data_IF_936316608025
#
_entry.id   IF_936316608025
#
_cell.length_a   1.000
_cell.length_b   1.000
_cell.length_c   1.000
_cell.angle_alpha   90.00
_cell.angle_beta   90.00
_cell.angle_gamma   90.00
#
_symmetry.space_group_name_H-M   'P 1'
#
loop_
_entity.id
_entity.type
_entity.pdbx_description
1 polymer ?
#
# COMPACT_ATOMS: atom_id res chain seq x y z
N UNK A 1 14.55 -10.38 12.35
CA UNK A 1 15.05 -9.58 13.41
C UNK A 1 14.03 -8.70 14.45
N UNK A 2 12.65 -8.09 13.58
CA UNK A 2 11.91 -8.00 14.77
C UNK A 2 10.72 -9.02 15.13
N UNK A 3 10.70 -9.76 14.20
CA UNK A 3 10.18 -11.07 15.18
C UNK A 3 10.71 -11.94 15.71
N UNK A 4 11.37 -11.64 16.56
CA UNK A 4 11.81 -12.71 17.42
C UNK A 4 11.43 -12.18 18.89
N UNK A 5 11.08 -11.16 18.74
CA UNK A 5 10.53 -10.62 19.90
C UNK A 5 9.14 -9.84 20.79
N UNK A 6 8.28 -10.00 19.97
CA UNK A 6 6.68 -9.40 20.32
C UNK A 6 6.02 -10.88 19.91
N UNK A 7 6.23 -11.88 19.34
CA UNK A 7 5.30 -13.46 19.25
C UNK A 7 5.02 -13.15 18.29
N UNK A 8 4.05 -14.12 17.70
CA UNK A 8 3.62 -14.19 16.43
C UNK A 8 1.67 -13.37 16.30
N UNK A 9 1.76 -13.03 15.29
CA UNK A 9 0.38 -12.44 15.56
C UNK A 9 0.46 -11.60 14.26
N UNK A 10 -1.09 -11.52 13.58
CA UNK A 10 -1.21 -10.78 12.49
C UNK A 10 -1.02 -9.00 12.85
N UNK A 11 -1.50 -8.75 14.03
CA UNK A 11 -0.76 -7.23 14.21
C UNK A 11 0.64 -6.52 14.03
N UNK A 12 1.15 -7.83 14.61
CA UNK A 12 3.06 -7.59 14.83
C UNK A 12 3.42 -7.74 12.96
N UNK A 13 3.03 -8.61 12.55
CA UNK A 13 3.32 -8.01 10.52
C UNK A 13 2.39 -7.36 9.99
N UNK A 14 1.34 -6.37 10.32
CA UNK A 14 0.98 -5.39 9.63
C UNK A 14 2.07 -3.98 10.47
N UNK A 15 2.19 -4.08 11.53
CA UNK A 15 3.02 -3.13 12.13
C UNK A 15 4.47 -3.35 11.37
N UNK A 16 4.88 -4.20 11.46
CA UNK A 16 6.22 -4.34 10.36
C UNK A 16 6.08 -3.85 9.24
N UNK A 17 5.25 -4.51 8.44
CA UNK A 17 5.00 -3.79 6.91
C UNK A 17 4.75 -2.26 7.29
N UNK A 18 3.79 -1.66 8.01
CA UNK A 18 3.65 -0.06 7.91
C UNK A 18 4.85 0.64 8.26
N UNK A 19 5.77 -0.02 9.41
CA UNK A 19 6.98 0.66 9.53
C UNK A 19 7.94 0.70 8.07
N UNK A 20 7.83 -0.35 7.26
CA UNK A 20 8.70 -0.50 6.37
C UNK A 20 7.95 0.29 5.49
N UNK A 21 6.83 0.91 5.14
CA UNK A 21 6.58 1.25 3.96
C UNK A 21 6.57 3.23 4.61
N UNK A 22 7.08 3.75 5.79
CA UNK A 22 7.45 4.98 6.08
C UNK A 22 8.67 5.73 4.87
N UNK A 23 9.83 4.85 4.39
CA UNK A 23 10.97 5.52 3.69
C UNK A 23 10.16 5.50 2.37
N UNK A 24 9.52 4.95 2.08
CA UNK A 24 8.53 4.63 0.94
C UNK A 24 7.97 6.02 0.66
N UNK A 25 7.02 6.18 1.43
CA UNK A 25 6.21 7.15 1.50
C UNK A 25 6.68 8.49 1.79
N UNK A 26 7.65 8.34 2.87
CA UNK A 26 8.71 10.10 2.56
C UNK A 26 9.23 10.24 1.42
N UNK A 27 9.81 9.26 0.42
CA UNK A 27 10.54 9.19 -0.46
C UNK A 27 9.66 9.67 -1.58
N UNK A 28 9.17 9.36 -1.89
CA UNK A 28 7.56 9.61 -2.95
C UNK A 28 6.72 10.71 -2.47
N UNK A 29 6.53 10.98 -1.37
CA UNK A 29 6.22 12.68 -0.78
C UNK A 29 7.22 13.45 -0.91
N UNK A 30 8.66 13.71 -1.29
CA UNK A 30 9.53 14.20 -1.84
C UNK A 30 9.79 14.92 -2.91
N UNK A 31 10.06 13.40 -3.61
CA UNK A 31 10.36 13.77 -4.97
C UNK A 31 8.90 14.41 -5.68
N UNK A 32 7.46 13.89 -5.27
CA UNK A 32 6.43 15.06 -5.79
C UNK A 32 6.95 15.95 -5.45
N UNK A 33 6.73 16.34 -3.90
CA UNK A 33 6.70 17.71 -3.34
C UNK A 33 7.97 18.72 -4.58
N UNK A 34 8.91 17.75 -4.25
CA UNK A 34 10.04 18.77 -5.12
C UNK A 34 9.67 19.32 -6.62
N UNK A 35 8.87 18.47 -7.08
CA UNK A 35 8.26 18.85 -8.76
C UNK A 35 7.40 20.36 -8.43
N UNK A 36 6.43 19.77 -7.59
CA UNK A 36 5.86 21.38 -7.64
C UNK A 36 6.23 22.44 -7.36
N UNK A 37 7.50 21.88 -5.89
CA UNK A 37 7.92 23.36 -5.86
C UNK A 37 8.72 24.21 -7.15
N UNK A 38 9.25 23.27 -7.99
CA UNK A 38 10.24 24.04 -9.06
C UNK A 38 8.94 24.38 -9.86
N UNK A 39 7.53 24.44 -10.23
CA UNK A 39 6.70 25.04 -10.66
C UNK A 39 6.61 26.64 -10.40
N UNK A 40 6.36 27.81 -11.62
CA UNK A 40 6.12 28.98 -11.16
C UNK A 40 4.86 29.66 -10.47
N UNK A 41 3.89 28.62 -10.32
CA UNK A 41 2.97 28.57 -9.56
C UNK A 41 3.35 28.70 -7.60
N UNK A 42 4.77 28.06 -7.73
CA UNK A 42 4.91 28.34 -6.10
C UNK A 42 6.06 29.94 -6.05
N UNK A 43 6.87 30.07 -6.95
CA UNK A 43 7.41 31.44 -7.06
C UNK A 43 6.04 32.84 -6.81
N UNK A 44 5.48 32.40 -8.26
CA UNK A 44 4.29 33.42 -7.70
C UNK A 44 3.48 33.63 -6.20
N UNK A 45 3.24 32.53 -5.54
CA UNK A 45 2.79 32.43 -3.89
C UNK A 45 3.86 33.30 -3.38
N UNK A 46 5.09 32.79 -3.08
CA UNK A 46 6.05 33.24 -2.56
C UNK A 46 6.02 34.71 -2.69
N UNK A 47 5.96 35.07 -4.28
CA UNK A 47 5.79 36.81 -4.25
C UNK A 47 4.90 37.35 -3.58
N UNK A 48 3.79 36.66 -3.58
CA UNK A 48 2.67 37.19 -2.34
C UNK A 48 2.57 36.89 -1.36
N UNK A 49 3.81 36.92 -0.97
CA UNK A 49 4.37 36.51 0.47
C UNK A 49 3.70 35.57 1.55
N UNK A 50 3.15 34.40 0.88
CA UNK A 50 3.07 33.06 1.31
C UNK A 50 4.18 32.38 2.19
N UNK A 51 4.14 32.14 3.54
CA UNK A 51 4.98 31.21 4.10
C UNK A 51 4.90 29.86 3.25
N UNK A 52 5.93 29.39 3.03
CA UNK A 52 6.37 27.85 2.81
C UNK A 52 5.94 26.71 3.25
N UNK A 53 5.29 26.60 4.44
CA UNK A 53 4.86 25.35 5.24
C UNK A 53 2.75 25.85 5.14
N UNK A 54 2.79 27.02 4.43
CA UNK A 54 1.28 27.00 3.71
C UNK A 54 1.08 26.78 2.75
N UNK A 55 2.05 27.08 1.58
CA UNK A 55 1.97 27.18 -0.02
C UNK A 55 1.76 25.27 -0.06
N UNK A 56 3.15 24.51 1.05
CA UNK A 56 3.09 23.31 1.44
C UNK A 56 1.68 22.41 1.76
N UNK A 57 0.95 23.08 2.32
CA UNK A 57 -0.31 22.36 2.92
C UNK A 57 -1.75 22.64 1.81
N UNK A 58 -1.49 24.06 1.52
CA UNK A 58 -2.67 24.57 0.71
C UNK A 58 -2.45 24.18 -0.84
N UNK A 59 -1.47 24.09 -1.45
CA UNK A 59 -0.99 23.51 -2.64
C UNK A 59 -0.53 22.41 -3.11
N UNK A 60 0.42 22.37 -1.66
CA UNK A 60 1.18 20.65 -2.31
C UNK A 60 0.79 19.57 -1.73
N UNK A 61 0.43 19.70 -0.61
CA UNK A 61 -0.63 18.45 -0.09
C UNK A 61 -1.73 17.75 -0.85
N UNK A 62 -2.45 18.66 -1.34
CA UNK A 62 -3.77 18.26 -2.01
C UNK A 62 -3.34 17.19 -3.39
N UNK A 63 -2.56 18.50 -4.06
CA UNK A 63 -1.68 17.69 -5.04
C UNK A 63 -1.28 16.45 -4.83
N UNK A 64 -0.42 16.12 -4.11
CA UNK A 64 0.52 14.94 -4.34
C UNK A 64 -0.54 13.82 -3.34
N UNK A 65 -1.80 14.17 -2.37
CA UNK A 65 -2.58 13.30 -1.44
C UNK A 65 -3.16 11.97 -2.40
N UNK A 66 -3.31 12.42 -3.90
CA UNK A 66 -3.66 11.80 -4.70
C UNK A 66 -2.97 11.10 -5.37
N UNK A 67 -2.04 10.87 -5.26
CA UNK A 67 -0.60 10.04 -5.56
C UNK A 67 -0.54 9.28 -4.64
N UNK A 68 -0.55 9.94 -3.49
CA UNK A 68 -0.66 9.03 -1.90
C UNK A 68 -1.39 8.07 -1.35
N UNK A 69 -2.71 8.20 -1.85
CA UNK A 69 -3.59 7.22 -1.86
C UNK A 69 -3.54 6.29 -2.99
N UNK A 70 -3.45 6.48 -3.98
CA UNK A 70 -3.02 5.40 -5.28
C UNK A 70 -1.78 4.75 -4.49
N UNK A 71 -0.59 4.91 -4.08
CA UNK A 71 0.68 4.27 -3.18
C UNK A 71 -0.12 3.87 -2.77
N UNK A 72 -0.99 4.46 -1.57
CA UNK A 72 -1.05 3.25 -0.06
C UNK A 72 -1.98 2.40 -0.24
N UNK A 73 -2.68 2.06 -1.46
CA UNK A 73 -3.73 1.30 -1.85
C UNK A 73 -2.65 -0.37 -3.05
N UNK A 74 -1.88 0.62 -3.50
CA UNK A 74 -0.36 -0.71 -3.91
C UNK A 74 0.00 -1.24 -2.52
N UNK A 75 0.30 -0.57 -1.86
CA UNK A 75 1.48 -1.04 -0.49
C UNK A 75 0.19 -1.40 0.50
N UNK A 76 -0.93 -1.09 0.52
CA UNK A 76 -1.31 -2.06 1.10
C UNK A 76 -1.74 -3.44 0.42
N UNK A 77 -2.13 -3.71 -0.66
CA UNK A 77 -2.26 -4.78 -1.22
C UNK A 77 -0.78 -5.87 -1.07
N UNK A 78 0.69 -5.08 -0.87
CA UNK A 78 1.95 -5.62 -1.30
C UNK A 78 1.78 -6.08 0.50
N UNK A 79 1.29 -5.58 1.46
CA UNK A 79 1.25 -5.99 2.55
C UNK A 79 0.43 -7.05 3.58
N UNK A 80 -0.84 -7.03 2.52
CA UNK A 80 -1.78 -8.37 2.67
C UNK A 80 -0.76 -9.73 1.97
N UNK A 81 -0.09 -10.08 0.76
CA UNK A 81 0.51 -10.48 0.09
C UNK A 81 1.69 -11.07 1.23
N UNK A 82 2.43 -9.93 2.14
CA UNK A 82 3.72 -10.06 3.02
C UNK A 82 3.00 -10.85 4.00
N UNK A 83 1.98 -10.35 4.61
CA UNK A 83 1.07 -11.04 5.80
C UNK A 83 0.94 -12.05 5.78
N UNK A 84 0.48 -13.05 4.37
CA UNK A 84 -0.49 -14.11 3.73
C UNK A 84 0.85 -15.04 3.98
N UNK A 85 2.21 -14.29 2.73
CA UNK A 85 3.44 -15.14 3.29
C UNK A 85 4.10 -15.70 3.97
N UNK A 86 3.59 -14.90 5.19
CA UNK A 86 4.64 -14.75 6.83
C UNK A 86 3.67 -15.67 7.75
N UNK A 87 2.03 -15.56 7.42
CA UNK A 87 1.50 -16.83 8.10
C UNK A 87 1.42 -18.43 7.45
N UNK A 88 1.89 -18.47 6.36
CA UNK A 88 2.18 -19.79 5.39
C UNK A 88 3.12 -20.44 5.62
N UNK A 89 4.11 -19.36 6.40
CA UNK A 89 5.50 -19.70 7.37
C UNK A 89 5.18 -20.39 8.63
N UNK A 90 3.46 -20.17 9.33
CA UNK A 90 3.34 -19.80 10.46
C UNK A 90 4.17 -19.04 11.14
N UNK A 91 4.76 -17.82 11.14
CA UNK A 91 4.95 -16.73 11.86
C UNK A 91 3.94 -15.63 11.83
N UNK A 92 2.63 -15.87 11.17
CA UNK A 92 1.42 -15.00 11.20
C UNK A 92 0.53 -15.04 12.19
N UNK A 93 -0.58 -14.71 11.72
CA UNK A 93 -2.04 -15.14 12.26
C UNK A 93 -2.46 -16.20 13.74
N UNK A 94 -2.07 -16.37 14.70
CA UNK A 94 -1.87 -17.59 15.58
C UNK A 94 -4.21 -17.73 15.70
N UNK A 95 -4.58 -18.85 15.65
CA UNK A 95 -5.80 -19.47 16.50
C UNK A 95 -5.80 -18.42 17.83
N UNK A 96 -7.45 -18.48 17.56
CA UNK A 96 -8.35 -18.28 17.05
C UNK A 96 -9.07 -17.00 15.66
N UNK A 97 -7.62 -16.54 15.05
CA UNK A 97 -7.75 -16.02 14.02
C UNK A 97 -7.86 -16.08 12.54
N UNK A 98 -9.06 -16.21 11.70
CA UNK A 98 -8.82 -16.85 10.71
C UNK A 98 -7.82 -16.23 9.73
N UNK A 99 -6.79 -16.54 9.58
CA UNK A 99 -5.78 -16.02 8.31
C UNK A 99 -5.92 -17.06 6.75
N UNK A 100 -6.17 -16.06 5.40
CA UNK A 100 -5.48 -17.14 4.38
C UNK A 100 -4.51 -17.83 4.51
N UNK A 101 -3.75 -17.57 4.55
CA UNK A 101 -1.97 -17.46 4.21
C UNK A 101 -2.06 -18.78 5.37
N UNK A 102 -2.48 -18.85 6.64
CA UNK A 102 -2.51 -19.94 7.02
C UNK A 102 -3.69 -21.44 6.41
N UNK A 103 -4.53 -21.20 6.39
CA UNK A 103 -5.64 -22.00 5.81
C UNK A 103 -4.71 -22.43 4.61
N UNK A 104 -4.24 -21.99 3.48
CA UNK A 104 -3.05 -22.10 2.43
C UNK A 104 -2.14 -23.46 3.27
N UNK A 105 -1.31 -22.88 4.67
CA UNK A 105 -0.84 -23.77 4.93
C UNK A 105 -0.76 -25.46 5.27
N UNK A 106 -2.62 -24.79 6.12
CA UNK A 106 -3.18 -25.97 6.65
C UNK A 106 -3.46 -27.07 5.28
N UNK A 107 -3.97 -26.11 4.34
CA UNK A 107 -4.52 -27.15 2.64
C UNK A 107 -3.11 -28.31 2.25
N UNK A 108 -1.66 -27.64 2.70
CA UNK A 108 -0.73 -28.42 2.07
C UNK A 108 -1.03 -30.01 2.50
N UNK A 109 -1.02 -30.34 3.82
CA UNK A 109 -1.42 -31.57 4.55
C UNK A 109 -2.38 -32.48 4.05
N UNK A 110 -3.69 -32.01 3.72
CA UNK A 110 -5.25 -32.25 3.23
C UNK A 110 -5.16 -32.32 1.37
N UNK A 111 -3.98 -31.49 0.98
CA UNK A 111 -4.27 -31.47 -0.73
C UNK A 111 -4.21 -32.77 -1.55
N UNK A 112 -3.70 -33.91 -0.72
CA UNK A 112 -4.10 -35.13 -1.30
C UNK A 112 -5.26 -35.71 -0.54
N UNK A 113 -5.90 -35.01 0.12
CA UNK A 113 -7.14 -35.81 0.36
C UNK A 113 -8.71 -34.85 -0.12
N UNK A 114 -8.28 -33.64 -0.16
CA UNK A 114 -9.25 -32.55 -0.28
C UNK A 114 -8.52 -30.84 -0.92
N UNK A 115 -8.25 -31.72 -2.19
CA UNK A 115 -7.76 -30.08 -3.03
C UNK A 115 -8.37 -28.67 -3.05
N UNK A 116 -9.58 -28.89 -2.53
CA UNK A 116 -10.51 -27.83 -2.95
C UNK A 116 -10.23 -27.01 -1.65
N UNK A 117 -9.98 -27.24 -0.74
CA UNK A 117 -9.33 -26.49 0.71
C UNK A 117 -8.51 -25.38 0.05
N UNK A 118 -7.05 -26.09 -0.44
CA UNK A 118 -6.38 -25.05 -1.04
C UNK A 118 -6.48 -23.80 -2.17
N UNK A 119 -7.42 -24.28 -2.62
CA UNK A 119 -8.00 -23.39 -4.06
C UNK A 119 -8.89 -22.46 -3.55
N UNK A 120 -9.56 -22.47 -2.76
CA UNK A 120 -10.49 -21.33 -2.20
C UNK A 120 -9.74 -20.15 -1.64
N UNK A 121 -8.84 -20.52 -0.18
CA UNK A 121 -8.08 -19.11 0.08
C UNK A 121 -6.94 -18.11 -1.10
N UNK A 122 -6.52 -19.26 -1.56
CA UNK A 122 -5.16 -18.96 -3.13
C UNK A 122 -6.10 -17.84 -3.61
N UNK A 123 -7.41 -18.40 -4.19
CA UNK A 123 -8.53 -17.33 -5.40
C UNK A 123 -8.25 -16.17 -4.54
N UNK A 124 -9.13 -16.26 -2.99
CA UNK A 124 -9.16 -15.46 -2.26
C UNK A 124 -8.35 -14.07 -2.23
N UNK A 125 -7.50 -14.71 -1.87
CA UNK A 125 -5.95 -13.65 -1.98
C UNK A 125 -5.68 -13.38 -3.21
N UNK A 126 -6.24 -14.25 -4.28
CA UNK A 126 -5.56 -13.21 -5.46
C UNK A 126 -6.31 -12.09 -5.72
N UNK A 127 -7.77 -12.71 -6.09
CA UNK A 127 -8.69 -11.92 -6.51
C UNK A 127 -8.67 -10.86 -5.46
N UNK A 128 -8.25 -10.13 -4.25
CA UNK A 128 -8.66 -9.63 -3.34
C UNK A 128 -7.14 -8.40 -3.86
N UNK A 129 -5.88 -9.11 -4.45
CA UNK A 129 -4.73 -8.23 -4.74
C UNK A 129 -4.94 -7.88 -6.00
N UNK A 130 -5.46 -8.48 -6.83
CA UNK A 130 -5.78 -7.84 -8.49
C UNK A 130 -7.12 -6.94 -7.97
N UNK A 131 -8.05 -7.18 -7.38
CA UNK A 131 -9.44 -6.18 -7.47
C UNK A 131 -8.76 -4.60 -6.66
N UNK A 132 -7.56 -4.86 -5.78
CA UNK A 132 -6.71 -3.94 -5.16
C UNK A 132 -5.91 -2.91 -6.11
N UNK A 133 -5.41 -3.97 -6.72
CA UNK A 133 -4.12 -2.98 -7.80
C UNK A 133 -5.53 -2.42 -8.85
N UNK A 134 -6.29 -3.48 -9.60
CA UNK A 134 -7.37 -2.95 -10.28
C UNK A 134 -7.90 -1.26 -10.01
N UNK A 135 -8.44 -1.70 -8.96
CA UNK A 135 -8.99 -0.24 -8.01
C UNK A 135 -7.49 1.04 -8.02
N UNK A 136 -6.45 0.27 -7.62
CA UNK A 136 -5.26 1.08 -7.00
C UNK A 136 -5.10 2.43 -8.78
N UNK A 137 -5.19 1.59 -10.12
CA UNK A 137 -4.97 2.12 -11.16
C UNK A 137 -5.74 2.43 -11.72
N UNK A 138 -7.43 2.08 -11.33
CA UNK A 138 -8.22 3.11 -12.03
C UNK A 138 -8.43 4.25 -11.36
N UNK A 139 -8.21 4.17 -9.66
CA UNK A 139 -8.15 5.82 -8.83
C UNK A 139 -6.68 6.35 -10.08
N UNK A 140 -6.12 5.53 -10.15
CA UNK A 140 -4.54 6.34 -10.72
C UNK A 140 -5.11 7.33 -11.42
N UNK A 141 -6.12 6.62 -12.73
CA UNK A 141 -6.30 6.20 -14.04
C UNK A 141 -7.30 8.12 -14.27
N UNK A 142 -7.61 7.91 -12.83
CA UNK A 142 -8.69 9.28 -12.77
C UNK A 142 -8.32 10.04 -11.80
N UNK A 143 -6.98 10.20 -11.12
CA UNK A 143 -6.26 11.23 -10.79
C UNK A 143 -5.44 11.72 -11.00
N UNK A 144 -4.85 11.08 -12.45
CA UNK A 144 -3.51 11.41 -13.30
C UNK A 144 -3.90 12.43 -14.26
N UNK A 145 -3.93 13.88 -13.99
CA UNK A 145 -4.23 14.78 -14.94
C UNK A 145 -3.30 15.27 -16.15
N UNK A 146 -2.72 13.88 -16.24
CA UNK A 146 -1.42 14.49 -17.32
C UNK A 146 -2.23 13.63 -19.06
N UNK A 147 -3.03 13.09 -18.86
CA UNK A 147 -3.63 12.32 -19.78
C UNK A 147 -4.42 13.44 -20.48
N UNK A 148 -4.68 14.69 -19.90
CA UNK A 148 -5.24 15.88 -20.15
C UNK A 148 -4.79 17.06 -20.98
N UNK A 149 -3.31 17.02 -20.88
CA UNK A 149 -2.54 18.20 -21.34
C UNK A 149 -1.07 17.20 -23.12
N UNK A 150 -2.18 16.37 -23.47
CA UNK A 150 -1.75 15.94 -24.31
C UNK A 150 -2.35 15.89 -25.71
N UNK A 151 -3.23 16.59 -25.43
CA UNK A 151 -4.21 17.20 -26.18
C UNK A 151 -4.73 18.28 -26.32
N UNK A 152 -4.25 19.79 -26.51
CA UNK A 152 -4.54 21.13 -26.45
C UNK A 152 -3.52 21.95 -26.68
#
# INVERSE_FOLDING_TARGET
MITAVYGPGAVNAIIAIGIFNIPVFARLSRGSALSLWTRDFVLAARVAGKNATRISVEHILPNIVNLLIVQGTIQFSLGILAEAGLSYVGLGAQPPTPSWGRMLAESQTLISLAPHVAIFPGLAIVFMVLGLNLFGDGLRDLLDPRLRRGRG
#
